data_IF_814040918218
#
_entry.id   IF_814040918218
#
_cell.length_a   1.000
_cell.length_b   1.000
_cell.length_c   1.000
_cell.angle_alpha   90.00
_cell.angle_beta   90.00
_cell.angle_gamma   90.00
#
_symmetry.space_group_name_H-M   'P 1'
#
loop_
_entity.id
_entity.type
_entity.pdbx_description
1 polymer ?
#
# COMPACT_ATOMS: atom_id res chain seq x y z
N UNK A 1 2.31 14.13 -10.43
CA UNK A 1 2.17 12.87 -11.54
C UNK A 1 0.48 12.03 -11.08
N UNK A 2 -0.32 13.11 -11.23
CA UNK A 2 -1.57 12.74 -11.27
C UNK A 2 -1.67 12.29 -12.86
N UNK A 3 -2.69 11.52 -13.34
CA UNK A 3 -2.84 11.47 -14.52
C UNK A 3 -4.14 12.33 -15.26
N UNK A 4 -5.30 11.84 -14.70
CA UNK A 4 -5.86 13.06 -14.74
C UNK A 4 -6.95 13.73 -13.74
N UNK A 5 -7.13 14.81 -13.92
CA UNK A 5 -7.56 15.74 -12.82
C UNK A 5 -8.64 16.75 -12.96
N UNK A 6 -9.90 16.81 -12.70
CA UNK A 6 -10.93 17.47 -12.84
C UNK A 6 -11.70 18.08 -11.48
N UNK A 7 -13.18 18.92 -11.79
CA UNK A 7 -14.05 18.77 -10.87
C UNK A 7 -15.21 17.65 -10.98
N UNK A 8 -16.06 17.29 -10.29
CA UNK A 8 -16.96 16.19 -10.10
C UNK A 8 -17.91 16.69 -11.70
N UNK A 9 -18.00 17.83 -12.13
CA UNK A 9 -18.94 18.51 -12.96
C UNK A 9 -18.03 17.95 -14.33
N UNK A 10 -16.97 18.12 -14.43
CA UNK A 10 -16.00 17.30 -15.72
C UNK A 10 -16.04 16.04 -15.98
N UNK A 11 -15.62 15.92 -14.45
CA UNK A 11 -15.20 14.06 -14.54
C UNK A 11 -16.93 13.44 -15.10
N UNK A 12 -17.69 13.50 -14.36
CA UNK A 12 -19.23 13.27 -15.02
C UNK A 12 -19.57 13.65 -16.23
N UNK A 13 -19.45 14.55 -17.07
CA UNK A 13 -19.34 15.13 -18.43
C UNK A 13 -18.33 14.18 -19.07
N UNK A 14 -17.41 13.62 -18.62
CA UNK A 14 -16.36 12.87 -19.18
C UNK A 14 -16.60 11.52 -19.46
N UNK A 15 -17.05 10.91 -18.38
CA UNK A 15 -17.77 9.58 -18.10
C UNK A 15 -18.58 9.66 -19.35
N UNK A 16 -19.83 10.74 -19.03
CA UNK A 16 -21.02 11.14 -20.08
C UNK A 16 -21.11 10.54 -21.88
N UNK A 17 -19.83 11.32 -21.73
CA UNK A 17 -19.53 11.36 -23.81
C UNK A 17 -18.67 10.42 -23.44
N UNK A 18 -18.45 9.39 -22.61
CA UNK A 18 -17.09 8.41 -23.23
C UNK A 18 -16.20 8.97 -23.70
N UNK A 19 -15.53 9.77 -23.02
CA UNK A 19 -13.93 9.91 -23.14
C UNK A 19 -13.10 9.94 -22.20
N UNK A 20 -13.37 9.46 -21.02
CA UNK A 20 -12.33 9.90 -19.90
C UNK A 20 -11.69 8.35 -20.01
N UNK A 21 -11.77 7.61 -20.66
CA UNK A 21 -10.57 6.49 -20.31
C UNK A 21 -9.89 6.86 -21.67
N UNK A 22 -10.45 7.52 -22.64
CA UNK A 22 -9.59 8.00 -23.38
C UNK A 22 -8.48 9.08 -22.93
N UNK A 23 -8.90 10.13 -22.14
CA UNK A 23 -8.11 11.23 -21.62
C UNK A 23 -7.06 10.57 -20.47
N UNK A 24 -7.25 9.97 -19.92
CA UNK A 24 -6.34 9.05 -19.00
C UNK A 24 -5.58 8.47 -19.50
N UNK A 25 -5.73 8.02 -21.04
CA UNK A 25 -4.57 7.31 -21.96
C UNK A 25 -4.04 8.27 -22.74
N UNK A 26 -4.22 9.36 -23.48
CA UNK A 26 -3.94 10.52 -23.91
C UNK A 26 -2.67 11.40 -22.90
N UNK A 27 -3.25 11.59 -21.63
CA UNK A 27 -2.35 12.18 -20.38
C UNK A 27 -1.19 10.99 -19.84
N UNK A 28 -1.43 9.91 -20.02
CA UNK A 28 -0.22 8.48 -19.35
C UNK A 28 0.91 8.98 -20.99
N UNK A 29 0.45 8.58 -21.80
CA UNK A 29 1.24 8.60 -23.20
C UNK A 29 2.15 10.21 -22.91
N UNK A 30 1.80 11.27 -23.20
CA UNK A 30 2.11 12.57 -22.59
C UNK A 30 3.59 12.77 -21.26
N UNK A 31 3.26 11.53 -20.69
CA UNK A 31 4.25 11.40 -19.70
C UNK A 31 4.91 10.50 -20.35
N UNK A 32 5.06 9.77 -21.54
CA UNK A 32 6.15 8.64 -22.04
C UNK A 32 5.63 7.51 -21.84
N UNK A 33 4.26 7.06 -20.48
CA UNK A 33 4.01 5.96 -20.03
C UNK A 33 3.18 5.18 -21.43
N UNK A 34 3.50 4.66 -22.67
CA UNK A 34 3.36 3.90 -24.13
C UNK A 34 1.96 2.97 -23.33
N UNK A 35 0.83 3.08 -23.81
CA UNK A 35 -0.50 2.00 -23.11
C UNK A 35 -1.37 1.75 -23.75
N UNK A 36 -0.62 0.16 -24.59
CA UNK A 36 -1.20 -0.43 -25.18
C UNK A 36 -1.64 -1.43 -24.52
N UNK A 37 -2.51 -1.75 -23.34
CA UNK A 37 -3.11 -2.52 -22.56
C UNK A 37 -4.51 -2.76 -23.00
N UNK A 38 -5.62 -3.25 -23.57
CA UNK A 38 -7.17 -3.38 -24.11
C UNK A 38 -7.78 -3.46 -22.31
N UNK A 39 -7.33 -3.96 -21.85
CA UNK A 39 -8.20 -4.69 -20.52
C UNK A 39 -8.14 -3.47 -19.25
N UNK A 40 -6.92 -2.31 -19.49
CA UNK A 40 -6.54 -1.69 -18.42
C UNK A 40 -7.33 0.02 -19.33
N UNK A 41 -7.32 -0.07 -20.14
CA UNK A 41 -8.19 1.08 -20.73
C UNK A 41 -10.18 0.77 -20.48
N UNK A 42 -10.29 -0.85 -20.63
CA UNK A 42 -11.22 -1.12 -20.02
C UNK A 42 -11.82 -1.04 -19.05
N UNK A 43 -10.98 -1.40 -17.68
CA UNK A 43 -11.10 -1.14 -16.64
C UNK A 43 -11.16 0.61 -16.14
N UNK A 44 -10.97 1.07 -16.68
CA UNK A 44 -11.04 2.92 -16.68
C UNK A 44 -12.95 3.03 -16.95
N UNK A 45 -13.30 2.77 -17.77
CA UNK A 45 -14.40 2.74 -18.59
C UNK A 45 -15.79 2.53 -17.66
N UNK A 46 -14.99 0.79 -17.59
CA UNK A 46 -15.94 0.37 -16.19
C UNK A 46 -16.34 0.66 -15.20
N UNK A 47 -15.00 0.81 -14.33
CA UNK A 47 -14.85 1.48 -13.12
C UNK A 47 -15.67 2.97 -12.92
N UNK A 48 -15.48 3.60 -13.48
CA UNK A 48 -15.35 4.85 -13.47
C UNK A 48 -16.69 5.24 -13.83
N UNK A 49 -17.77 4.48 -14.58
CA UNK A 49 -18.91 5.19 -14.94
C UNK A 49 -19.84 4.40 -13.60
N UNK A 50 -19.12 3.64 -12.36
CA UNK A 50 -19.66 3.28 -11.03
C UNK A 50 -19.06 4.48 -10.23
N UNK A 51 -18.33 4.99 -10.61
CA UNK A 51 -17.66 6.58 -9.54
C UNK A 51 -18.45 7.47 -9.91
N UNK A 52 -19.06 7.52 -11.28
CA UNK A 52 -19.77 8.08 -12.03
C UNK A 52 -21.22 8.30 -11.26
N UNK A 53 -21.88 7.04 -11.12
CA UNK A 53 -22.81 6.90 -10.21
C UNK A 53 -22.53 7.13 -8.97
N UNK A 54 -22.01 6.69 -8.01
CA UNK A 54 -21.32 7.59 -6.52
C UNK A 54 -22.02 8.99 -6.58
N UNK A 55 -21.18 9.64 -7.62
CA UNK A 55 -20.77 11.21 -7.39
C UNK A 55 -21.80 11.74 -8.30
N UNK A 56 -22.68 11.45 -8.95
CA UNK A 56 -24.18 12.21 -9.51
C UNK A 56 -25.15 12.98 -8.52
N UNK A 57 -24.81 12.49 -7.19
CA UNK A 57 -25.56 12.48 -6.32
C UNK A 57 -25.87 14.07 -6.39
N UNK A 58 -26.98 14.98 -6.22
CA UNK A 58 -27.41 16.49 -6.26
C UNK A 58 -26.73 17.08 -4.87
N UNK A 59 -26.30 16.73 -3.53
CA UNK A 59 -25.79 16.98 -2.97
C UNK A 59 -24.04 17.15 -2.69
N UNK A 60 -24.01 16.41 -3.67
CA UNK A 60 -22.31 17.09 -4.08
C UNK A 60 -21.80 18.11 -4.75
N UNK A 61 -21.62 18.90 -3.68
CA UNK A 61 -20.82 20.30 -4.54
C UNK A 61 -19.89 20.39 -6.01
N UNK A 62 -20.77 20.50 -7.11
CA UNK A 62 -19.67 20.27 -8.10
C UNK A 62 -18.44 20.01 -8.44
N UNK A 63 -18.40 21.32 -8.18
CA UNK A 63 -16.22 21.71 -8.32
C UNK A 63 -15.64 20.80 -7.16
N UNK A 64 -15.88 20.54 -6.35
CA UNK A 64 -15.45 19.44 -5.78
C UNK A 64 -14.80 18.50 -6.22
N UNK A 65 -13.18 18.44 -6.51
CA UNK A 65 -11.81 18.39 -7.20
C UNK A 65 -11.95 16.58 -7.01
N UNK A 66 -11.39 15.80 -8.10
CA UNK A 66 -11.00 14.51 -8.47
C UNK A 66 -9.66 14.49 -9.30
N UNK A 67 -8.99 13.44 -9.01
CA UNK A 67 -7.77 13.14 -9.69
C UNK A 67 -8.39 11.36 -9.53
N UNK A 68 -7.61 11.16 -10.56
CA UNK A 68 -7.07 9.45 -11.10
C UNK A 68 -6.04 8.99 -11.70
N UNK A 69 -5.83 7.76 -11.50
CA UNK A 69 -4.29 7.50 -11.85
C UNK A 69 -3.30 7.98 -10.87
N UNK A 70 -3.20 8.65 -9.44
CA UNK A 70 -2.56 8.85 -8.80
C UNK A 70 -1.08 8.09 -9.01
N UNK A 71 -0.01 8.31 -9.39
CA UNK A 71 1.15 7.52 -9.67
C UNK A 71 1.95 7.90 -8.08
N UNK A 72 2.05 6.89 -7.06
CA UNK A 72 3.16 6.94 -5.25
C UNK A 72 4.15 7.21 -5.85
N UNK A 73 5.31 7.93 -5.26
CA UNK A 73 5.74 8.30 -5.67
C UNK A 73 7.09 7.02 -5.02
N UNK A 74 8.17 7.19 -5.60
CA UNK A 74 8.96 6.02 -5.99
C UNK A 74 8.72 4.79 -6.19
N UNK A 75 7.26 4.71 -6.72
CA UNK A 75 6.76 3.32 -6.98
C UNK A 75 5.95 3.56 -8.34
N UNK A 76 6.15 2.44 -8.83
CA UNK A 76 4.84 1.57 -10.07
C UNK A 76 3.45 1.91 -9.93
N UNK A 77 3.20 1.91 -8.80
CA UNK A 77 1.97 1.74 -7.95
C UNK A 77 1.01 3.06 -8.05
N UNK A 78 -0.43 3.02 -8.28
CA UNK A 78 -1.20 4.44 -8.88
C UNK A 78 -2.30 4.16 -7.89
N UNK A 79 -3.05 5.22 -7.43
CA UNK A 79 -4.40 5.11 -6.96
C UNK A 79 -5.10 5.42 -8.02
N UNK A 80 -6.21 4.93 -7.81
CA UNK A 80 -7.58 4.70 -8.68
C UNK A 80 -8.14 6.08 -8.80
N UNK A 81 -8.51 6.30 -7.79
CA UNK A 81 -9.22 7.63 -7.54
C UNK A 81 -8.90 8.53 -6.49
N UNK A 82 -8.98 9.57 -5.94
CA UNK A 82 -9.11 10.67 -5.12
C UNK A 82 -9.98 11.62 -5.19
N UNK A 83 -10.29 11.96 -3.86
CA UNK A 83 -11.64 12.98 -4.04
C UNK A 83 -10.78 14.14 -2.79
N UNK A 84 -10.72 15.10 -2.90
CA UNK A 84 -10.02 16.52 -2.14
C UNK A 84 -11.46 17.27 -1.72
N UNK A 85 -11.40 17.96 -1.07
CA UNK A 85 -12.05 19.02 0.01
C UNK A 85 -12.29 19.27 1.60
N UNK A 86 -13.15 19.97 2.19
CA UNK A 86 -12.85 20.12 3.13
C UNK A 86 -13.82 20.08 4.43
N UNK A 87 -13.75 19.81 5.03
CA UNK A 87 -15.21 19.51 6.26
C UNK A 87 -15.61 20.57 6.73
N UNK A 88 -16.86 20.61 7.51
CA UNK A 88 -17.33 22.11 8.29
C UNK A 88 -16.61 22.68 8.92
N UNK A 89 -15.54 22.39 9.47
CA UNK A 89 -14.99 23.29 10.39
C UNK A 89 -13.51 23.83 9.25
N UNK A 90 -13.79 23.54 7.78
CA UNK A 90 -12.76 23.86 6.70
C UNK A 90 -11.24 23.27 6.97
N UNK A 91 -11.47 21.92 7.62
CA UNK A 91 -9.98 21.23 7.77
C UNK A 91 -10.06 20.42 6.62
N UNK A 92 -8.81 20.33 5.59
CA UNK A 92 -8.57 19.73 4.65
C UNK A 92 -8.60 18.29 4.60
N UNK A 93 -9.37 17.52 3.80
CA UNK A 93 -9.74 16.37 3.91
C UNK A 93 -9.02 15.23 2.48
N UNK A 94 -8.98 14.56 2.19
CA UNK A 94 -8.66 13.70 1.06
C UNK A 94 -9.18 12.41 1.31
N UNK A 95 -10.33 11.89 0.16
CA UNK A 95 -10.61 10.50 0.12
C UNK A 95 -9.46 10.25 -0.98
N UNK A 96 -9.23 8.41 -0.56
CA UNK A 96 -8.51 7.67 -1.12
C UNK A 96 -9.13 6.68 -1.62
N UNK A 97 -9.47 6.07 -2.46
CA UNK A 97 -10.48 4.71 -3.01
C UNK A 97 -9.60 3.91 -4.06
N UNK A 98 -9.97 3.04 -3.43
CA UNK A 98 -9.20 1.73 -4.59
C UNK A 98 -10.42 1.39 -5.11
N UNK A 99 -10.30 1.12 -6.24
CA UNK A 99 -11.41 0.47 -7.46
C UNK A 99 -11.08 -1.16 -7.49
N UNK A 100 -12.32 -2.12 -7.48
CA UNK A 100 -11.93 -3.49 -8.20
C UNK A 100 -13.04 -4.15 -8.62
N UNK A 101 -12.70 -4.31 -10.14
CA UNK A 101 -13.67 -5.10 -10.24
C UNK A 101 -14.12 -7.03 -9.83
N UNK A 102 -13.47 -7.30 -8.71
CA UNK A 102 -13.93 -8.36 -8.38
C UNK A 102 -15.30 -8.61 -8.23
N UNK A 103 -15.25 -10.31 -8.91
CA UNK A 103 -16.69 -10.58 -8.12
C UNK A 103 -16.93 -10.99 -7.13
N UNK A 104 -16.04 -11.75 -6.30
CA UNK A 104 -15.80 -12.74 -5.35
C UNK A 104 -14.23 -12.51 -5.03
N UNK A 105 -13.65 -12.82 -3.27
CA UNK A 105 -12.56 -13.44 -3.03
C UNK A 105 -12.74 -14.67 -1.95
N UNK A 106 -11.80 -15.19 -1.52
CA UNK A 106 -11.70 -16.21 -0.58
C UNK A 106 -10.91 -15.49 0.75
N UNK A 107 -11.29 -15.62 1.87
CA UNK A 107 -10.27 -15.63 3.02
C UNK A 107 -9.22 -16.37 3.03
N UNK A 108 -8.11 -16.18 3.91
CA UNK A 108 -7.00 -16.98 4.18
C UNK A 108 -6.62 -16.81 5.36
N UNK A 109 -5.50 -17.44 5.60
CA UNK A 109 -4.96 -17.53 7.03
C UNK A 109 -3.67 -16.47 7.14
N UNK A 110 -3.34 -15.45 6.07
CA UNK A 110 -2.00 -14.86 6.07
C UNK A 110 -2.75 -13.48 6.36
N UNK A 111 -1.91 -12.91 7.51
CA UNK A 111 -2.27 -10.89 7.85
C UNK A 111 -2.63 -10.21 6.24
N UNK A 112 -3.96 -9.68 5.96
CA UNK A 112 -4.25 -8.82 5.38
C UNK A 112 -4.17 -9.22 3.94
N UNK A 113 -4.34 -10.34 3.52
CA UNK A 113 -4.09 -11.66 2.05
C UNK A 113 -5.68 -12.05 1.82
N UNK A 114 -6.15 -12.01 0.85
CA UNK A 114 -6.59 -12.98 0.10
C UNK A 114 -6.66 -13.51 -1.41
N UNK A 115 -7.24 -14.31 -1.97
CA UNK A 115 -7.27 -14.91 -2.94
C UNK A 115 -8.31 -14.49 -3.71
N UNK A 116 -8.28 -14.51 -4.75
CA UNK A 116 -9.60 -14.09 -5.81
C UNK A 116 -8.98 -14.34 -7.48
N UNK A 117 -9.58 -14.35 -8.29
CA UNK A 117 -9.12 -14.66 -9.54
C UNK A 117 -9.12 -13.47 -10.31
N UNK A 118 -7.68 -12.87 -10.68
CA UNK A 118 -7.02 -11.76 -11.40
C UNK A 118 -6.01 -11.86 -12.50
N UNK A 119 -5.91 -11.67 -13.79
CA UNK A 119 -5.24 -11.71 -14.61
C UNK A 119 -5.07 -12.93 -14.72
N UNK A 120 -6.39 -14.04 -14.73
CA UNK A 120 -6.44 -15.40 -15.49
C UNK A 120 -6.47 -16.41 -14.70
N UNK A 121 -5.93 -15.90 -13.35
CA UNK A 121 -5.40 -16.75 -12.48
C UNK A 121 -6.42 -16.70 -11.19
N UNK A 122 -5.83 -17.99 -10.15
CA UNK A 122 -6.50 -17.04 -8.87
C UNK A 122 -5.36 -17.11 -7.78
N UNK A 123 -5.02 -15.56 -7.65
CA UNK A 123 -3.72 -15.42 -6.64
C UNK A 123 -3.90 -14.58 -5.39
N UNK A 124 -3.21 -15.11 -4.96
CA UNK A 124 -3.01 -14.84 -3.26
C UNK A 124 -2.61 -12.91 -3.54
N UNK A 125 -3.29 -11.90 -2.99
CA UNK A 125 -3.06 -10.73 -3.19
C UNK A 125 -3.37 -9.83 -1.81
N UNK A 126 -3.11 -8.62 -1.49
CA UNK A 126 -3.36 -7.83 -0.79
C UNK A 126 -4.97 -7.61 -0.73
N UNK A 127 -5.50 -7.34 0.68
CA UNK A 127 -6.98 -7.01 0.99
C UNK A 127 -6.78 -5.64 0.15
N UNK A 128 -7.91 -5.31 -0.25
CA UNK A 128 -8.68 -3.93 -0.62
C UNK A 128 -8.01 -2.87 0.27
N UNK A 129 -9.24 -3.05 1.80
CA UNK A 129 -8.88 -2.36 2.31
C UNK A 129 -7.14 -1.79 2.94
N UNK A 130 -6.27 -3.02 2.95
CA UNK A 130 -5.01 -2.98 3.47
C UNK A 130 -4.12 -2.20 2.23
N UNK A 131 -5.30 -2.48 0.76
CA UNK A 131 -4.20 -1.84 -0.18
C UNK A 131 -4.31 -0.20 -0.12
N UNK A 132 -5.58 -0.06 -0.20
CA UNK A 132 -5.96 1.51 -0.10
C UNK A 132 -5.28 2.44 1.35
N UNK A 133 -5.48 1.45 2.55
CA UNK A 133 -4.48 2.44 3.51
C UNK A 133 -3.04 2.56 3.04
N UNK A 134 -2.56 1.25 3.07
CA UNK A 134 -1.41 1.33 2.69
C UNK A 134 -0.60 2.64 1.30
N UNK A 135 -1.96 3.19 0.66
CA UNK A 135 -1.53 4.28 -0.31
C UNK A 135 -2.21 5.31 0.25
N UNK A 136 -2.90 5.49 1.36
CA UNK A 136 -3.07 6.83 1.67
C UNK A 136 -2.03 7.38 2.99
N UNK A 137 -1.26 5.87 3.48
CA UNK A 137 -0.11 6.05 4.46
C UNK A 137 0.88 6.49 3.39
N UNK A 138 1.40 5.96 2.16
CA UNK A 138 2.48 6.69 1.27
C UNK A 138 2.42 7.57 0.99
N UNK A 139 1.61 8.21 0.71
CA UNK A 139 0.83 9.81 0.52
C UNK A 139 1.31 10.45 1.46
N UNK A 140 0.40 10.04 3.01
CA UNK A 140 1.08 11.10 4.15
C UNK A 140 2.89 10.49 4.47
N UNK A 141 3.41 9.88 4.28
CA UNK A 141 4.68 9.58 4.42
C UNK A 141 5.74 10.66 3.58
N UNK A 142 5.13 10.99 2.41
CA UNK A 142 6.30 11.16 1.32
C UNK A 142 5.55 13.06 1.11
N UNK A 143 4.25 12.98 1.48
CA UNK A 143 3.88 14.82 1.13
C UNK A 143 4.10 15.31 2.29
N UNK A 144 4.86 16.37 1.95
CA UNK A 144 5.72 17.36 2.75
C UNK A 144 4.62 17.95 3.52
N UNK A 145 3.33 18.25 2.61
CA UNK A 145 2.48 19.44 2.38
C UNK A 145 1.17 19.22 3.71
N UNK A 146 1.02 17.43 3.25
CA UNK A 146 0.10 16.69 4.11
C UNK A 146 0.53 16.47 5.32
N UNK A 147 2.01 16.22 5.74
CA UNK A 147 2.04 16.45 7.53
C UNK A 147 1.88 17.91 7.79
N UNK A 148 2.69 18.92 7.19
CA UNK A 148 2.65 20.26 7.73
C UNK A 148 1.38 20.79 7.65
N UNK A 149 0.65 20.80 6.83
CA UNK A 149 -0.87 21.25 7.07
C UNK A 149 -2.02 19.96 7.60
N UNK A 150 -1.62 19.06 8.24
CA UNK A 150 -2.27 17.64 8.86
C UNK A 150 -3.01 17.55 7.71
N UNK A 151 -2.66 17.11 6.49
CA UNK A 151 -4.30 17.06 5.83
C UNK A 151 -4.94 15.36 6.77
N UNK A 152 -5.74 14.99 6.60
CA UNK A 152 -6.28 14.06 7.17
C UNK A 152 -6.81 13.08 5.84
N UNK A 153 -6.29 11.98 5.51
CA UNK A 153 -6.20 11.18 4.27
C UNK A 153 -7.41 9.59 4.74
N UNK A 154 -8.39 9.66 4.27
CA UNK A 154 -9.45 8.45 4.49
C UNK A 154 -9.66 7.23 3.08
N UNK A 155 -8.95 6.41 3.54
CA UNK A 155 -9.11 5.56 2.68
C UNK A 155 -9.89 4.76 2.68
N UNK A 156 -10.52 3.91 1.39
CA UNK A 156 -11.51 3.01 1.19
C UNK A 156 -11.65 2.35 0.02
N UNK A 157 -12.14 1.36 -0.06
CA UNK A 157 -12.20 0.47 -1.55
C UNK A 157 -13.26 0.26 -1.49
N UNK A 158 -14.15 0.00 -3.58
CA UNK A 158 -15.33 -0.01 -3.35
C UNK A 158 -14.89 -1.24 -4.49
N UNK A 159 -15.32 -2.47 -4.38
CA UNK A 159 -15.34 -3.22 -4.99
C UNK A 159 -16.89 -3.84 -5.86
N UNK A 160 -16.91 -3.01 -6.95
CA UNK A 160 -18.51 -2.42 -7.80
C UNK A 160 -19.11 -3.79 -8.45
N UNK A 161 -18.62 -5.24 -8.33
CA UNK A 161 -18.91 -6.29 -8.53
C UNK A 161 -19.00 -7.71 -8.25
N UNK A 162 -18.40 -6.98 -6.54
CA UNK A 162 -18.43 -7.90 -5.50
C UNK A 162 -20.10 -8.85 -5.33
N UNK A 163 -20.19 -9.88 -4.97
CA UNK A 163 -21.39 -10.36 -4.57
C UNK A 163 -21.18 -10.49 -3.25
N UNK A 164 -22.80 -10.34 -2.71
CA UNK A 164 -22.58 -9.77 -1.19
C UNK A 164 -22.80 -11.53 -0.70
N UNK A 165 -23.03 -12.36 -1.45
CA UNK A 165 -23.13 -13.87 -0.60
C UNK A 165 -21.53 -14.04 -0.18
N UNK A 166 -20.46 -13.38 -0.66
CA UNK A 166 -19.04 -13.47 -0.40
C UNK A 166 -18.77 -12.48 0.66
N UNK A 167 -19.43 -11.14 1.02
CA UNK A 167 -19.22 -10.36 1.95
C UNK A 167 -18.33 -10.84 3.11
N UNK A 168 -18.43 -12.41 3.59
CA UNK A 168 -18.11 -13.23 5.01
C UNK A 168 -16.43 -13.44 4.50
N UNK A 169 -16.24 -13.13 3.52
CA UNK A 169 -14.86 -13.77 3.33
C UNK A 169 -14.15 -12.55 2.93
N UNK A 170 -14.12 -11.37 2.89
CA UNK A 170 -13.19 -10.25 3.12
C UNK A 170 -14.12 -9.14 4.15
N UNK A 171 -14.93 -9.03 4.44
CA UNK A 171 -15.71 -8.16 6.00
C UNK A 171 -16.16 -9.08 6.97
N UNK A 172 -14.72 -9.45 7.60
CA UNK A 172 -15.01 -10.25 8.98
C UNK A 172 -13.84 -10.61 9.89
N UNK A 173 -14.42 -10.65 11.21
CA UNK A 173 -13.57 -10.48 12.51
C UNK A 173 -12.38 -10.51 12.11
N UNK A 174 -11.30 -11.21 11.14
CA UNK A 174 -10.34 -11.39 10.72
C UNK A 174 -8.93 -10.00 10.24
N UNK A 175 -10.25 -9.43 9.52
CA UNK A 175 -10.16 -8.44 8.69
C UNK A 175 -10.62 -7.19 9.60
N UNK A 176 -11.30 -7.35 10.64
CA UNK A 176 -11.54 -6.26 11.17
C UNK A 176 -10.52 -4.63 11.74
N UNK A 177 -9.75 -5.02 11.69
CA UNK A 177 -8.25 -4.26 12.00
C UNK A 177 -8.02 -3.54 11.42
N UNK A 178 -8.16 -3.89 9.85
CA UNK A 178 -8.02 -3.24 8.91
C UNK A 178 -9.33 -2.39 7.91
N UNK A 179 -10.24 -3.23 7.77
CA UNK A 179 -12.00 -2.46 7.51
C UNK A 179 -12.46 -1.46 8.52
N UNK A 180 -12.13 -1.57 9.39
CA UNK A 180 -12.35 -0.48 10.37
C UNK A 180 -11.29 1.04 9.76
N UNK A 181 -10.79 0.88 9.71
CA UNK A 181 -10.01 1.84 9.29
C UNK A 181 -9.77 2.41 7.87
N UNK A 182 -9.98 1.57 6.88
CA UNK A 182 -10.05 1.60 5.46
C UNK A 182 -11.05 0.63 4.97
N UNK A 183 -12.72 1.15 5.20
CA UNK A 183 -14.01 0.70 5.00
C UNK A 183 -14.03 -0.20 3.31
N UNK A 184 -14.75 -1.48 3.05
CA UNK A 184 -14.93 -1.70 2.19
C UNK A 184 -16.57 -1.25 1.53
N UNK A 185 -16.57 -1.08 0.16
CA UNK A 185 -17.90 -1.13 -0.02
C UNK A 185 -18.24 -1.88 -1.54
N UNK A 186 -18.81 -2.20 -0.99
CA UNK A 186 -19.92 -3.77 -2.56
C UNK A 186 -20.62 -3.27 -3.37
N UNK A 187 -20.75 -3.88 -4.55
CA UNK A 187 -21.84 -3.93 -5.24
C UNK A 187 -22.98 -2.91 -4.79
N UNK A 188 -23.58 -3.27 -3.75
CA UNK A 188 -25.19 -2.55 -3.28
C UNK A 188 -24.98 -1.72 -2.32
N UNK A 189 -23.49 -0.99 -2.12
CA UNK A 189 -23.29 -0.20 -1.13
C UNK A 189 -22.86 0.99 -1.62
N UNK A 190 -23.31 1.55 -2.63
CA UNK A 190 -23.26 2.56 -3.91
C UNK A 190 -23.89 4.25 -2.44
N UNK A 191 -24.98 3.92 -2.19
CA UNK A 191 -25.25 4.83 -1.00
C UNK A 191 -24.42 4.89 0.32
N UNK A 192 -24.19 3.45 0.70
CA UNK A 192 -23.04 4.03 1.79
C UNK A 192 -21.84 4.60 1.12
N UNK A 193 -21.02 4.04 0.53
CA UNK A 193 -19.90 4.86 -0.04
C UNK A 193 -20.26 6.81 -0.47
N UNK A 194 -21.51 7.40 -1.14
CA UNK A 194 -21.83 8.65 -0.40
C UNK A 194 -21.81 9.16 0.57
N UNK A 195 -22.51 8.51 1.20
CA UNK A 195 -22.70 8.78 2.40
C UNK A 195 -21.13 9.20 3.55
N UNK A 196 -20.05 7.87 3.14
CA UNK A 196 -19.10 7.79 3.43
C UNK A 196 -18.23 9.06 2.82
N UNK A 197 -18.05 9.69 1.39
CA UNK A 197 -17.95 10.60 1.12
C UNK A 197 -17.98 12.18 1.35
N UNK A 198 -19.77 12.23 1.48
CA UNK A 198 -20.56 13.55 2.25
C UNK A 198 -19.87 13.21 3.59
N UNK A 199 -19.66 12.45 4.41
CA UNK A 199 -19.05 12.42 6.16
C UNK A 199 -17.84 13.38 5.92
N UNK A 200 -17.08 13.34 4.79
CA UNK A 200 -15.66 14.00 5.12
C UNK A 200 -15.93 15.08 4.22
N UNK A 201 -15.94 15.31 3.20
CA UNK A 201 -15.93 16.55 2.17
C UNK A 201 -17.85 16.76 1.78
N UNK A 202 -17.43 18.19 2.45
CA UNK A 202 -18.25 19.28 3.10
C UNK A 202 -18.11 20.04 1.75
N UNK A 203 -17.38 20.75 1.29
CA UNK A 203 -17.03 21.99 0.32
C UNK A 203 -15.59 21.57 -0.46
N UNK A 204 -15.90 22.27 -1.48
CA UNK A 204 -14.27 22.24 -2.71
C UNK A 204 -13.49 23.16 -2.17
N UNK A 205 -11.95 22.54 -2.09
CA UNK A 205 -10.37 23.30 -1.70
C UNK A 205 -10.38 23.91 -2.67
N UNK A 206 -11.19 24.18 -4.45
CA UNK A 206 -10.32 25.07 -5.40
C UNK A 206 -9.66 24.21 -5.90
N UNK A 207 -9.09 22.98 -5.18
CA UNK A 207 -7.62 21.99 -5.79
C UNK A 207 -6.69 22.39 -5.93
N UNK A 208 -6.12 23.23 -4.42
CA UNK A 208 -5.28 23.23 -3.52
C UNK A 208 -4.61 21.80 -2.99
N UNK A 209 -5.43 21.14 -2.52
CA UNK A 209 -5.07 19.95 -2.12
C UNK A 209 -4.28 19.01 -2.81
N UNK A 210 -4.67 18.96 -3.85
CA UNK A 210 -4.46 17.85 -5.08
C UNK A 210 -3.20 18.32 -5.97
N UNK A 211 -3.37 19.88 -6.12
CA UNK A 211 -2.09 20.28 -6.73
C UNK A 211 -0.83 20.79 -5.82
N UNK A 212 -0.71 20.60 -4.17
CA UNK A 212 0.03 20.39 -3.58
C UNK A 212 0.60 18.57 -3.41
N UNK A 213 -0.50 18.18 -3.02
CA UNK A 213 -0.08 16.50 -3.22
C UNK A 213 0.32 16.09 -4.16
N UNK A 214 0.36 16.80 -5.74
CA UNK A 214 0.77 16.42 -6.56
C UNK A 214 2.33 16.84 -7.22
N UNK A 215 2.43 18.36 -7.09
CA UNK A 215 3.71 19.03 -7.32
C UNK A 215 4.84 19.32 -6.21
N UNK A 216 3.69 19.67 -5.02
CA UNK A 216 4.15 20.08 -3.57
C UNK A 216 5.80 19.06 -3.46
N UNK A 217 6.28 19.76 -2.44
CA UNK A 217 7.69 19.17 -2.13
C UNK A 217 7.38 17.99 -1.58
N UNK A 218 7.86 16.48 -2.21
CA UNK A 218 7.89 15.10 -1.79
C UNK A 218 9.35 15.29 -0.56
N UNK A 219 8.80 14.99 0.86
CA UNK A 219 9.79 14.39 1.25
C UNK A 219 10.86 13.43 0.98
N UNK A 220 11.75 12.95 1.17
CA UNK A 220 12.88 11.92 0.52
C UNK A 220 12.29 10.66 1.57
N UNK A 221 12.01 9.88 1.03
CA UNK A 221 11.89 8.42 1.95
C UNK A 221 12.68 8.54 3.20
N UNK A 222 11.98 8.19 4.23
CA UNK A 222 12.77 8.05 5.27
C UNK A 222 13.60 6.98 4.97
N UNK A 223 15.56 7.25 5.92
CA UNK A 223 15.85 6.09 4.88
C UNK A 223 15.21 4.63 6.39
N UNK A 224 15.99 3.70 5.00
CA UNK A 224 15.41 1.94 6.22
C UNK A 224 16.14 2.40 7.80
N UNK A 225 17.36 2.87 7.23
CA UNK A 225 18.40 2.96 8.59
C UNK A 225 17.96 3.74 9.51
N UNK A 226 17.13 5.11 9.20
CA UNK A 226 16.69 6.04 10.12
C UNK A 226 15.70 5.75 10.88
N UNK A 227 14.60 5.10 10.19
CA UNK A 227 13.99 4.02 10.58
C UNK A 227 13.47 2.98 11.94
N UNK A 228 15.11 2.10 11.58
CA UNK A 228 15.16 0.96 12.24
C UNK A 228 15.31 0.86 13.65
N UNK A 229 15.74 2.33 14.41
CA UNK A 229 15.69 2.32 15.85
C UNK A 229 14.09 2.29 16.21
N UNK A 230 13.46 3.40 15.70
CA UNK A 230 11.65 3.26 15.57
C UNK A 230 10.97 2.22 16.14
N UNK A 231 11.03 1.63 14.52
CA UNK A 231 10.81 0.26 14.39
C UNK A 231 10.93 -0.90 15.44
N UNK A 232 12.56 -0.87 15.66
CA UNK A 232 12.24 -1.92 17.19
C UNK A 232 11.95 -1.39 18.32
N UNK A 233 11.53 -0.27 18.33
CA UNK A 233 11.05 0.08 19.80
C UNK A 233 9.09 -0.06 19.56
N UNK A 234 8.72 -0.57 18.41
CA UNK A 234 7.49 -1.06 18.14
C UNK A 234 6.52 0.22 17.08
N UNK A 235 7.57 1.18 16.28
CA UNK A 235 6.43 1.87 15.94
C UNK A 235 6.51 1.55 14.17
N UNK A 236 5.36 1.56 13.68
CA UNK A 236 5.04 1.44 12.41
C UNK A 236 5.56 2.79 11.65
N UNK A 237 6.66 1.88 10.98
CA UNK A 237 7.38 3.09 10.14
C UNK A 237 7.36 2.69 8.58
N UNK A 238 7.39 1.83 8.26
CA UNK A 238 7.05 1.24 6.52
C UNK A 238 5.75 0.74 6.55
N UNK A 239 4.68 1.15 5.49
CA UNK A 239 3.62 0.32 5.16
C UNK A 239 4.32 -0.35 3.51
N UNK A 240 3.61 -1.77 3.92
CA UNK A 240 4.28 -2.65 2.75
C UNK A 240 3.35 -2.13 1.90
N UNK A 241 3.57 -1.86 0.56
CA UNK A 241 2.58 -2.02 -0.63
C UNK A 241 2.24 -3.14 -1.80
N UNK A 242 1.40 -3.46 -1.65
CA UNK A 242 0.98 -4.79 -2.90
C UNK A 242 2.33 -6.29 -2.53
N UNK A 243 2.76 -6.34 -3.57
CA UNK A 243 3.64 -7.27 -3.22
C UNK A 243 4.62 -7.42 -2.48
N UNK A 244 5.09 -6.40 -1.73
CA UNK A 244 5.61 -6.58 -0.44
C UNK A 244 4.96 -6.97 0.40
N UNK A 245 3.73 -6.87 0.54
CA UNK A 245 2.74 -7.16 1.69
C UNK A 245 2.58 -8.57 1.69
N UNK A 246 2.67 -9.50 0.29
CA UNK A 246 2.02 -10.67 -0.08
C UNK A 246 3.46 -11.56 0.07
N UNK A 247 4.24 -10.66 -0.23
CA UNK A 247 5.82 -11.65 0.39
C UNK A 247 6.13 -11.69 1.57
N UNK A 248 5.77 -10.64 2.36
CA UNK A 248 5.96 -10.48 3.79
C UNK A 248 5.12 -11.05 4.95
N UNK A 249 3.76 -11.35 4.80
CA UNK A 249 2.75 -11.79 5.39
C UNK A 249 2.96 -13.26 4.97
N UNK A 250 3.10 -13.24 3.87
CA UNK A 250 3.09 -15.43 3.47
C UNK A 250 4.26 -15.89 4.44
N UNK A 251 5.87 -14.97 4.31
CA UNK A 251 6.97 -15.69 5.36
C UNK A 251 6.75 -15.86 6.52
N UNK A 252 6.09 -14.58 6.92
CA UNK A 252 5.70 -14.46 8.20
C UNK A 252 4.36 -15.90 8.62
N UNK A 253 3.83 -15.90 8.30
CA UNK A 253 2.79 -17.12 8.26
C UNK A 253 3.48 -18.59 7.99
N UNK A 254 4.61 -18.68 7.27
CA UNK A 254 5.48 -20.04 7.20
C UNK A 254 5.89 -20.01 8.58
N UNK A 255 6.75 -18.80 9.05
CA UNK A 255 7.62 -18.78 10.57
C UNK A 255 6.47 -19.00 11.18
N UNK A 256 5.69 -18.54 12.04
CA UNK A 256 5.15 -18.53 12.95
C UNK A 256 4.26 -19.99 12.60
N UNK A 257 3.84 -20.39 11.72
CA UNK A 257 3.13 -22.40 12.07
C UNK A 257 4.58 -23.18 11.94
N UNK A 258 5.14 -22.68 11.45
CA UNK A 258 6.34 -23.87 11.69
C UNK A 258 7.79 -23.80 12.82
N UNK A 259 7.32 -22.73 13.55
CA UNK A 259 8.52 -22.69 14.83
C UNK A 259 8.67 -23.58 15.81
N UNK A 260 8.00 -24.14 15.85
CA UNK A 260 7.94 -25.17 17.11
C UNK A 260 7.79 -26.51 16.24
N UNK A 261 7.72 -26.94 14.81
CA UNK A 261 7.84 -28.12 14.42
C UNK A 261 9.20 -28.33 13.48
N UNK A 262 9.45 -29.93 13.48
CA UNK A 262 10.42 -30.10 12.93
C UNK A 262 10.76 -29.78 11.49
N UNK A 263 11.56 -28.72 11.11
CA UNK A 263 11.80 -29.26 9.49
C UNK A 263 12.53 -27.68 9.15
N UNK A 264 13.27 -28.11 8.01
CA UNK A 264 13.68 -26.30 7.18
C UNK A 264 12.88 -25.91 6.36
N UNK A 265 12.75 -25.09 6.61
CA UNK A 265 12.62 -24.48 4.88
C UNK A 265 13.27 -22.85 4.19
N UNK A 266 12.87 -23.21 2.75
CA UNK A 266 13.96 -22.33 2.20
C UNK A 266 12.78 -21.88 1.50
N UNK A 267 12.70 -19.87 1.50
CA UNK A 267 12.14 -19.44 0.61
C UNK A 267 12.96 -18.29 0.09
N UNK A 268 12.49 -18.50 -1.52
CA UNK A 268 13.74 -17.69 -2.23
C UNK A 268 12.41 -16.85 -2.87
N UNK A 269 13.26 -15.59 -2.47
CA UNK A 269 12.44 -13.82 -2.84
C UNK A 269 12.89 -13.46 -3.82
N UNK A 270 12.09 -13.56 -5.40
CA UNK A 270 13.12 -12.80 -6.55
C UNK A 270 11.76 -11.48 -6.66
N UNK A 271 12.80 -10.68 -7.32
CA UNK A 271 12.33 -9.30 -7.54
C UNK A 271 14.05 -8.30 -8.36
N UNK A 272 13.30 -7.31 -9.29
CA UNK A 272 14.48 -6.67 -9.79
C UNK A 272 14.78 -5.46 -8.52
N UNK A 273 15.70 -4.84 -8.67
CA UNK A 273 16.48 -3.85 -7.79
C UNK A 273 15.61 -3.13 -7.79
N UNK A 274 15.49 -2.18 -6.72
CA UNK A 274 14.65 -1.17 -5.56
C UNK A 274 13.26 -1.69 -5.78
N UNK A 275 12.75 -2.90 -6.01
CA UNK A 275 11.70 -3.27 -5.46
C UNK A 275 10.94 -3.99 -3.98
N UNK A 276 12.36 -3.35 -3.00
CA UNK A 276 12.23 -3.01 -1.49
C UNK A 276 12.15 -4.68 -0.68
N UNK A 277 12.74 -5.35 -1.62
CA UNK A 277 13.35 -6.71 -0.57
C UNK A 277 14.31 -6.59 0.60
N UNK A 278 15.10 -5.77 0.49
CA UNK A 278 15.44 -5.15 1.98
C UNK A 278 14.90 -4.82 2.43
N UNK A 279 14.04 -3.63 2.40
CA UNK A 279 12.77 -3.39 3.12
C UNK A 279 11.90 -4.42 4.15
N UNK A 280 11.32 -5.86 2.83
CA UNK A 280 10.95 -6.77 3.85
C UNK A 280 11.61 -7.39 4.82
N UNK A 281 12.97 -7.48 3.87
CA UNK A 281 14.09 -8.53 4.84
C UNK A 281 13.81 -8.06 6.56
N UNK A 282 14.23 -6.72 6.35
CA UNK A 282 14.48 -6.19 7.75
C UNK A 282 12.96 -5.78 9.20
N UNK A 283 11.57 -5.67 8.21
CA UNK A 283 10.39 -5.97 9.12
C UNK A 283 10.54 -6.89 9.57
N UNK A 284 10.73 -8.21 8.78
CA UNK A 284 10.60 -9.69 9.06
C UNK A 284 11.55 -9.72 10.00
N UNK A 285 12.92 -9.68 10.42
CA UNK A 285 13.76 -9.64 11.50
C UNK A 285 13.39 -8.43 12.34
N UNK A 286 12.66 -7.36 12.44
CA UNK A 286 11.99 -6.14 13.54
C UNK A 286 11.27 -7.67 14.03
N UNK A 287 10.18 -7.90 13.44
CA UNK A 287 9.00 -9.09 14.05
C UNK A 287 9.62 -10.19 14.40
N UNK A 288 10.17 -10.66 14.10
CA UNK A 288 11.00 -12.19 14.73
C UNK A 288 12.13 -11.62 15.12
N UNK A 289 12.10 -10.20 15.64
CA UNK A 289 13.74 -10.13 16.91
C UNK A 289 13.46 -11.06 18.01
N UNK A 290 12.41 -11.48 18.49
CA UNK A 290 12.50 -12.25 19.77
C UNK A 290 12.99 -13.83 19.47
N UNK A 291 12.83 -14.34 18.57
CA UNK A 291 13.94 -15.32 17.79
C UNK A 291 15.45 -15.42 17.94
N UNK A 292 16.00 -16.40 17.49
CA UNK A 292 17.31 -16.35 17.11
C UNK A 292 17.28 -16.18 15.77
N UNK A 293 17.59 -14.54 15.31
CA UNK A 293 17.04 -14.37 14.12
C UNK A 293 18.10 -13.30 13.61
N UNK A 294 18.44 -13.10 12.16
CA UNK A 294 19.62 -12.50 11.78
C UNK A 294 19.53 -12.34 10.33
N UNK A 295 19.84 -10.92 10.25
CA UNK A 295 19.66 -10.34 8.89
C UNK A 295 21.03 -10.40 8.20
N UNK A 296 21.59 -11.36 7.49
CA UNK A 296 22.42 -11.62 6.31
C UNK A 296 22.98 -10.71 4.96
N UNK A 297 23.81 -10.18 5.47
CA UNK A 297 24.63 -9.75 3.77
C UNK A 297 26.09 -9.99 3.87
N UNK A 298 26.62 -9.91 2.87
CA UNK A 298 28.51 -9.95 2.38
C UNK A 298 28.48 -8.45 2.23
N UNK A 299 27.67 -7.73 1.90
CA UNK A 299 28.18 -6.14 2.55
C UNK A 299 28.42 -5.50 3.60
N UNK A 300 29.69 -4.66 3.75
CA UNK A 300 29.82 -4.57 5.09
C UNK A 300 29.32 -3.04 5.26
N UNK A 301 28.68 -2.18 4.58
CA UNK A 301 28.67 -1.17 4.07
C UNK A 301 27.28 -1.10 5.15
N UNK A 302 26.57 -1.57 4.46
CA UNK A 302 24.57 -1.67 4.85
C UNK A 302 24.44 -1.77 6.56
N UNK A 303 25.65 -2.91 6.64
CA UNK A 303 25.76 -3.43 8.17
C UNK A 303 26.53 -2.01 9.19
N UNK A 304 27.47 -1.69 8.59
CA UNK A 304 28.24 -0.69 9.44
C UNK A 304 27.16 0.49 10.37
N UNK A 305 26.04 1.18 8.48
CA UNK A 305 25.46 2.05 8.99
C UNK A 305 24.30 1.64 9.86
N UNK A 306 23.60 0.55 9.80
CA UNK A 306 22.75 -0.22 10.70
C UNK A 306 22.78 -0.26 12.40
N UNK A 307 24.12 -0.60 12.32
CA UNK A 307 25.22 -0.48 13.19
C UNK A 307 25.21 0.84 14.15
N UNK A 308 25.72 2.05 13.65
CA UNK A 308 26.45 2.89 13.89
C UNK A 308 24.91 3.65 14.37
N UNK A 309 23.75 3.55 13.42
CA UNK A 309 22.05 4.23 13.40
C UNK A 309 21.65 3.47 15.26
N UNK A 310 21.77 1.85 15.35
CA UNK A 310 21.50 1.45 16.16
C UNK A 310 22.30 1.91 17.81
N UNK A 311 23.74 1.76 17.55
CA UNK A 311 24.12 2.23 18.55
C UNK A 311 23.96 3.64 19.19
N UNK A 312 23.39 4.53 18.00
CA UNK A 312 23.28 6.09 18.60
C UNK A 312 21.79 5.70 19.47
N UNK A 313 21.05 4.84 19.16
CA UNK A 313 19.46 4.04 19.73
C UNK A 313 19.59 3.36 21.06
N UNK A 314 20.88 3.32 21.78
CA UNK A 314 21.10 2.80 23.09
C UNK A 314 21.29 1.29 23.40
N UNK A 315 21.09 0.67 22.28
CA UNK A 315 21.51 -0.56 22.02
C UNK A 315 22.41 -1.21 22.26
N UNK A 316 22.46 -2.27 22.96
CA UNK A 316 24.14 -2.85 23.40
C UNK A 316 24.41 -3.40 21.91
N UNK A 317 26.03 -3.18 22.18
CA UNK A 317 26.64 -3.72 20.46
C UNK A 317 26.57 -5.05 20.56
N UNK A 318 26.73 -6.18 21.13
CA UNK A 318 26.09 -7.60 21.27
C UNK A 318 24.66 -7.96 20.88
N UNK A 319 24.33 -7.18 20.58
CA UNK A 319 22.80 -7.44 20.55
C UNK A 319 22.59 -6.92 19.05
N UNK A 320 23.22 -5.93 18.43
CA UNK A 320 23.39 -5.44 17.09
C UNK A 320 24.11 -6.17 16.51
N UNK A 321 25.42 -6.78 16.85
CA UNK A 321 26.15 -7.90 16.54
C UNK A 321 25.08 -9.11 15.97
N UNK A 322 24.47 -9.50 17.08
CA UNK A 322 23.58 -10.71 16.74
C UNK A 322 22.21 -10.38 15.73
N UNK A 323 21.87 -9.68 15.62
CA UNK A 323 20.80 -9.06 14.89
C UNK A 323 21.35 -8.74 12.97
N UNK A 324 22.70 -8.43 13.16
CA UNK A 324 23.05 -8.23 11.56
C UNK A 324 24.54 -8.91 11.53
N UNK A 325 24.65 -9.81 10.76
CA UNK A 325 25.30 -10.73 10.19
C UNK A 325 26.25 -10.70 9.09
N UNK A 326 27.62 -11.63 8.85
CA UNK A 326 28.28 -11.99 7.56
C UNK A 326 27.99 -13.05 7.50
N UNK A 327 28.00 -13.61 5.97
CA UNK A 327 27.88 -14.84 5.65
C UNK A 327 28.68 -15.97 6.37
N UNK A 328 30.13 -15.29 6.40
CA UNK A 328 31.35 -16.17 7.28
C UNK A 328 30.91 -16.36 8.64
N UNK A 329 29.94 -16.23 8.74
CA UNK A 329 30.20 -15.97 10.64
C UNK A 329 29.12 -17.69 11.26
N UNK A 330 28.63 -18.39 9.87
CA UNK A 330 27.74 -19.35 9.56
C UNK A 330 28.57 -20.83 9.23
N UNK A 331 29.92 -20.72 8.66
CA UNK A 331 30.81 -21.74 8.66
C UNK A 331 30.79 -22.37 9.92
N UNK A 332 30.85 -21.91 10.64
CA UNK A 332 31.06 -22.82 12.19
C UNK A 332 30.26 -22.61 12.96
N UNK A 333 28.74 -22.97 12.63
CA UNK A 333 27.73 -22.88 13.42
C UNK A 333 27.40 -24.07 13.42
N UNK A 334 26.77 -24.40 14.98
CA UNK A 334 25.99 -25.95 15.25
C UNK A 334 24.72 -26.15 14.73
N UNK A 335 24.23 -27.03 14.14
CA UNK A 335 23.04 -27.73 13.88
C UNK A 335 21.94 -26.96 14.40
N UNK A 336 21.43 -26.15 13.74
CA UNK A 336 19.94 -25.69 15.00
C UNK A 336 20.14 -24.74 15.09
N UNK A 337 21.49 -24.34 15.48
CA UNK A 337 22.04 -22.90 16.19
C UNK A 337 21.03 -21.41 16.03
N UNK A 338 20.62 -21.55 14.82
CA UNK A 338 19.33 -20.36 14.43
C UNK A 338 18.15 -20.67 13.71
N UNK A 339 17.46 -20.10 14.39
CA UNK A 339 16.01 -20.13 14.27
C UNK A 339 15.43 -19.85 12.25
N UNK A 340 15.86 -18.05 12.59
CA UNK A 340 15.72 -17.60 11.02
C UNK A 340 16.38 -16.62 10.61
N UNK A 341 17.11 -17.25 9.80
CA UNK A 341 17.94 -16.36 8.91
C UNK A 341 17.18 -15.17 7.71
N UNK A 342 17.14 -14.20 7.81
CA UNK A 342 16.79 -13.33 6.26
C UNK A 342 18.12 -12.81 5.80
N UNK A 343 18.63 -13.41 4.37
CA UNK A 343 19.72 -12.96 3.56
C UNK A 343 19.11 -12.71 2.38
N UNK A 344 19.84 -11.07 2.70
CA UNK A 344 20.04 -10.32 1.07
C UNK A 344 21.44 -10.55 0.35
N UNK A 345 20.53 -10.12 -0.93
CA UNK A 345 21.62 -10.19 -1.84
C UNK A 345 21.92 -11.77 -2.34
N UNK A 346 21.71 -12.74 -1.88
CA UNK A 346 21.53 -13.90 -1.83
C UNK A 346 22.75 -14.66 -3.20
N UNK A 347 22.15 -14.18 -4.16
CA UNK A 347 23.09 -14.39 -5.87
C UNK A 347 24.29 -14.33 -5.44
N UNK A 348 24.97 -13.35 -4.63
CA UNK A 348 25.72 -12.73 -4.09
C UNK A 348 26.86 -13.94 -3.10
N UNK A 349 26.33 -14.87 -2.79
CA UNK A 349 26.97 -15.63 -1.41
C UNK A 349 26.78 -16.86 -2.50
#
# INVERSE_FOLDING_TARGET
MIVYSGNIRQFNLDVDNRVIADRIKEELEKIGINHNNPSEYNAWDQSLLHMKNVLSDPDFHLDTKVAIEYKLPTTSKRVDFLISGKDDNDLSKVIVIELKQWEKAYKTEKEDLVETFVGGNMRLVTHPSYQAYSYAKTIENFSEYVQLEKIVLHPCSYLHNYQEEFRGEIDNSFYNHIVSISPLFLKHDTLKLREFIKKYIKKPDDGEILYQIDHGKIRPSKALQDTLVSMLEGNEEYYMIDEQKVVYSSIKSIIEKNIDLSGKHTIIVEGGPGTGKSVVAINLLVNFRHLNASYVTKNSAPRNVYFEKLRRGKYKWQYVKNLFKSSGVFVDSSTNEFDCLFVDEAHRL
#
